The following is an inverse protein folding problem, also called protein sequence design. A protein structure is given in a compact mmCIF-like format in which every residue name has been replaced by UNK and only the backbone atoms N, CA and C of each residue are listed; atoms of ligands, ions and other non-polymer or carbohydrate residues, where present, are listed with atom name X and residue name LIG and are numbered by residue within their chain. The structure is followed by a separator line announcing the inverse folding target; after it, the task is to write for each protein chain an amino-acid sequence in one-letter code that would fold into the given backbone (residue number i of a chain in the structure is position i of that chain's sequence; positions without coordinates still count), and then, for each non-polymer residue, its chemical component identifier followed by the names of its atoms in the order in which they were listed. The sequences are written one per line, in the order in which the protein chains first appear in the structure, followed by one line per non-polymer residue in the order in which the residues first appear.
data_IF_407575412940
#
_entry.id   IF_407575412940
#
_cell.length_a   1.000
_cell.length_b   1.000
_cell.length_c   1.000
_cell.angle_alpha   90.00
_cell.angle_beta   90.00
_cell.angle_gamma   90.00
#
_symmetry.space_group_name_H-M   'P 1'
#
loop_
_entity.id
_entity.type
_entity.pdbx_description
1 polymer ?
#
# COMPACT_ATOMS: atom_id res chain seq x y z
N UNK A 1 -4.00 21.35 7.57
CA UNK A 1 -4.06 21.31 6.28
C UNK A 1 -2.14 20.72 6.41
N UNK A 2 -2.68 19.49 5.64
CA UNK A 2 -1.52 19.04 4.78
C UNK A 2 -0.91 19.94 3.34
N UNK A 3 0.10 20.11 3.37
CA UNK A 3 0.99 20.79 2.36
C UNK A 3 0.67 20.07 0.92
N UNK A 4 0.48 20.91 0.21
CA UNK A 4 -0.54 20.53 -1.69
C UNK A 4 0.46 19.10 -2.24
N UNK A 5 1.70 18.96 -1.59
CA UNK A 5 2.60 18.01 -2.12
C UNK A 5 2.34 16.46 -1.33
N UNK A 6 2.10 16.77 -0.60
CA UNK A 6 1.66 15.39 0.26
C UNK A 6 0.08 15.04 0.00
N UNK A 7 -1.13 15.88 0.07
CA UNK A 7 -1.84 14.98 -0.46
C UNK A 7 -1.79 14.60 -2.19
N UNK A 8 -1.16 15.20 -2.90
CA UNK A 8 -0.64 14.49 -3.74
C UNK A 8 -0.32 13.37 -3.73
N UNK A 9 1.07 13.02 -2.84
CA UNK A 9 2.02 11.82 -2.84
C UNK A 9 1.19 10.70 -2.40
N UNK A 10 -0.20 11.12 -1.32
CA UNK A 10 -1.01 10.11 -1.09
C UNK A 10 -2.06 9.46 -2.21
N UNK A 11 -2.02 10.49 -3.02
CA UNK A 11 -3.00 10.36 -4.38
C UNK A 11 -2.66 9.33 -4.93
N UNK A 12 -1.06 9.89 -5.60
CA UNK A 12 -0.44 9.35 -6.63
C UNK A 12 -0.19 7.99 -6.08
N UNK A 13 0.10 7.89 -4.54
CA UNK A 13 0.46 6.09 -4.18
C UNK A 13 -1.25 5.51 -4.31
N UNK A 14 -2.08 6.11 -3.85
CA UNK A 14 -3.59 5.63 -4.11
C UNK A 14 -3.63 5.05 -5.18
N UNK A 15 -3.25 5.31 -6.33
CA UNK A 15 -3.29 5.00 -8.14
C UNK A 15 -2.53 4.19 -8.31
N UNK A 16 -1.13 4.16 -7.44
CA UNK A 16 -0.61 3.19 -8.04
C UNK A 16 -0.92 1.99 -6.87
N UNK A 17 -1.68 2.17 -5.87
CA UNK A 17 -1.85 0.77 -5.17
C UNK A 17 -2.98 0.35 -6.16
N UNK A 18 -3.86 0.94 -6.49
CA UNK A 18 -5.62 0.75 -7.40
C UNK A 18 -4.94 -0.12 -8.65
N UNK A 19 -3.83 0.52 -9.50
CA UNK A 19 -2.99 -0.23 -10.37
C UNK A 19 -2.58 -1.66 -10.11
N UNK A 20 -1.84 -1.82 -9.01
CA UNK A 20 -1.26 -2.92 -8.32
C UNK A 20 -2.38 -3.94 -7.81
N UNK A 21 -3.59 -3.60 -7.11
CA UNK A 21 -5.36 -4.32 -7.18
C UNK A 21 -5.22 -5.16 -8.19
N UNK A 22 -5.50 -3.86 -9.39
CA UNK A 22 -6.48 -4.90 -10.91
C UNK A 22 -5.50 -5.61 -11.30
N UNK A 23 -3.63 -5.03 -11.19
CA UNK A 23 -3.27 -6.38 -12.12
C UNK A 23 -2.94 -7.37 -11.05
N UNK A 24 -3.47 -7.46 -10.03
CA UNK A 24 -3.63 -8.46 -9.04
C UNK A 24 -4.55 -9.24 -8.83
N UNK A 25 -6.07 -8.57 -9.62
CA UNK A 25 -7.26 -9.35 -9.57
C UNK A 25 -7.44 -10.23 -10.81
N UNK A 26 -6.15 -9.43 -12.11
CA UNK A 26 -6.31 -10.44 -12.87
C UNK A 26 -5.43 -11.33 -13.16
N UNK A 27 -4.21 -11.50 -11.96
CA UNK A 27 -3.78 -12.94 -12.11
C UNK A 27 -4.56 -14.31 -12.13
N UNK A 28 -4.98 -14.32 -13.64
CA UNK A 28 -5.09 -15.81 -14.27
C UNK A 28 -3.53 -16.70 -13.53
N UNK A 29 -3.89 -18.09 -13.51
CA UNK A 29 -2.96 -18.82 -12.05
C UNK A 29 -1.82 -18.83 -12.80
N UNK A 30 -1.75 -18.83 -14.23
CA UNK A 30 -0.65 -18.79 -15.18
C UNK A 30 0.32 -17.47 -15.50
N UNK A 31 -0.01 -16.82 -15.02
CA UNK A 31 0.52 -15.06 -15.22
C UNK A 31 1.86 -14.40 -14.58
N UNK A 32 2.93 -14.52 -15.38
CA UNK A 32 3.99 -14.56 -15.00
C UNK A 32 4.37 -13.77 -13.73
N UNK A 33 5.05 -14.42 -12.59
CA UNK A 33 5.43 -13.84 -11.41
C UNK A 33 6.27 -12.41 -11.71
N UNK A 34 6.99 -12.48 -13.12
CA UNK A 34 7.60 -11.39 -13.50
C UNK A 34 6.70 -10.03 -13.43
N UNK A 35 5.74 -10.06 -14.06
CA UNK A 35 4.94 -8.60 -13.99
C UNK A 35 4.41 -7.78 -12.64
N UNK A 36 4.16 -8.81 -11.74
CA UNK A 36 3.49 -8.50 -10.29
C UNK A 36 4.86 -7.77 -9.57
N UNK A 37 6.45 -8.69 -9.92
CA UNK A 37 6.92 -8.05 -9.05
C UNK A 37 7.58 -6.98 -9.96
N UNK A 38 7.43 -6.34 -11.07
CA UNK A 38 7.74 -5.18 -11.63
C UNK A 38 6.92 -3.69 -11.42
N UNK A 39 5.34 -4.08 -11.00
CA UNK A 39 4.41 -3.33 -10.43
C UNK A 39 4.85 -3.00 -8.64
N UNK A 40 4.81 -4.02 -8.34
CA UNK A 40 5.26 -4.37 -6.87
C UNK A 40 6.58 -4.11 -6.60
N UNK A 41 7.54 -3.37 -7.04
CA UNK A 41 8.76 -2.62 -7.13
C UNK A 41 8.83 -1.42 -7.34
N UNK A 42 8.31 -0.68 -8.01
CA UNK A 42 7.49 0.67 -8.19
C UNK A 42 6.81 0.80 -7.41
N UNK A 43 5.97 0.33 -6.82
CA UNK A 43 5.11 0.76 -5.60
C UNK A 43 6.25 0.82 -4.36
N UNK A 44 6.93 -0.08 -4.51
CA UNK A 44 7.87 -0.20 -3.01
C UNK A 44 8.76 0.96 -3.06
N UNK A 45 8.86 1.28 -4.37
CA UNK A 45 10.26 2.67 -4.32
C UNK A 45 9.73 3.79 -4.18
N UNK A 46 8.56 3.90 -4.36
CA UNK A 46 7.75 5.21 -4.27
C UNK A 46 7.46 5.19 -3.08
N UNK A 47 6.69 4.43 -2.24
CA UNK A 47 6.76 4.13 -0.95
C UNK A 47 7.33 4.81 0.39
N UNK A 48 9.28 3.73 0.42
CA UNK A 48 9.82 4.55 0.52
C UNK A 48 11.08 5.37 0.27
N UNK A 49 10.71 6.11 -1.10
CA UNK A 49 10.99 7.65 -0.77
C UNK A 49 10.37 8.45 -1.01
N UNK A 50 9.21 8.59 -1.03
CA UNK A 50 7.87 9.73 -0.69
C UNK A 50 7.23 9.26 0.32
N UNK A 51 6.42 8.17 0.68
CA UNK A 51 5.60 8.03 1.34
C UNK A 51 6.27 8.02 3.04
N UNK A 52 6.95 7.04 3.10
CA UNK A 52 8.12 7.13 4.41
C UNK A 52 7.98 8.72 4.81
N UNK A 53 8.90 9.23 4.05
CA UNK A 53 9.83 10.51 4.14
C UNK A 53 8.89 11.47 4.40
N UNK A 54 7.40 11.90 3.93
CA UNK A 54 6.19 12.62 4.46
C UNK A 54 5.73 12.38 5.66
N UNK A 55 5.36 11.18 6.31
CA UNK A 55 4.95 10.24 6.98
C UNK A 55 5.97 10.58 8.17
N UNK A 56 7.15 10.61 8.49
CA UNK A 56 7.84 10.86 9.34
C UNK A 56 7.82 12.56 9.82
N UNK A 57 8.07 13.68 8.51
CA UNK A 57 7.88 14.79 8.56
C UNK A 57 6.33 15.56 9.40
N UNK A 58 5.28 14.79 9.03
CA UNK A 58 3.69 14.69 9.60
C UNK A 58 3.72 13.92 11.04
N UNK A 59 4.57 12.79 10.96
CA UNK A 59 4.24 12.66 12.88
C UNK A 59 4.76 12.98 13.51
N UNK A 60 5.84 14.42 13.30
CA UNK A 60 6.11 15.12 14.01
C UNK A 60 5.20 16.32 14.20
N UNK A 61 4.53 16.53 13.34
CA UNK A 61 3.14 18.00 13.58
C UNK A 61 1.97 17.75 13.52
N UNK A 62 1.25 15.86 13.70
CA UNK A 62 0.11 16.08 13.12
C UNK A 62 -0.59 15.81 14.65
N UNK A 63 -1.94 15.59 14.63
CA UNK A 63 -2.75 14.93 15.90
C UNK A 63 -2.91 13.63 15.78
N UNK A 64 -3.16 13.10 16.99
CA UNK A 64 -2.77 11.71 17.32
C UNK A 64 -3.55 10.46 16.22
N UNK A 65 -4.98 10.96 16.11
CA UNK A 65 -5.81 10.34 14.97
C UNK A 65 -5.13 9.72 13.35
N UNK A 66 -4.39 10.70 12.82
CA UNK A 66 -3.45 11.00 11.62
C UNK A 66 -2.34 10.47 12.09
N UNK A 67 -1.83 10.42 13.07
CA UNK A 67 -0.48 9.19 13.39
C UNK A 67 -0.76 7.98 13.84
N UNK A 68 -1.44 7.62 13.88
CA UNK A 68 -2.27 5.83 13.97
C UNK A 68 -2.80 5.67 12.28
N UNK A 69 -3.33 6.71 11.95
CA UNK A 69 -3.38 5.80 10.21
C UNK A 69 -1.60 5.76 9.54
N UNK A 70 -0.99 6.66 9.76
CA UNK A 70 0.52 6.63 9.27
C UNK A 70 1.04 5.05 9.76
N UNK A 71 0.96 4.64 10.80
CA UNK A 71 1.67 3.68 11.69
C UNK A 71 0.59 2.38 10.82
N UNK A 72 -0.68 2.97 10.76
CA UNK A 72 -1.27 1.42 10.33
C UNK A 72 -0.69 1.59 8.60
N UNK A 73 -0.96 2.33 8.10
CA UNK A 73 -0.73 2.27 6.29
C UNK A 73 0.80 1.60 6.28
N UNK A 74 2.03 2.02 6.83
CA UNK A 74 3.59 1.34 7.13
C UNK A 74 3.18 0.14 7.51
N UNK A 75 2.67 -0.25 8.50
CA UNK A 75 2.08 -1.56 8.87
C UNK A 75 1.68 -2.73 7.90
N UNK A 76 0.62 -2.13 7.43
CA UNK A 76 0.20 -2.71 5.92
C UNK A 76 0.65 -2.85 4.92
N UNK A 77 1.57 -1.78 4.70
CA UNK A 77 2.53 -1.92 4.06
C UNK A 77 3.93 -2.80 3.58
N UNK A 78 4.63 -3.45 5.24
CA UNK A 78 5.71 -3.92 5.00
C UNK A 78 4.97 -5.96 5.46
N UNK A 79 3.57 -5.79 5.84
CA UNK A 79 2.60 -7.10 5.70
C UNK A 79 2.52 -7.80 4.61
N UNK A 80 2.14 -6.78 3.30
CA UNK A 80 2.10 -6.81 1.91
C UNK A 80 3.29 -6.97 1.46
N UNK A 81 4.36 -6.90 1.36
CA UNK A 81 6.19 -6.74 0.84
C UNK A 81 6.05 -8.41 1.41
N UNK A 82 5.71 -8.88 2.71
CA UNK A 82 6.16 -10.05 3.22
C UNK A 82 4.92 -11.26 2.93
N UNK A 83 3.91 -10.77 2.96
CA UNK A 83 3.05 -12.03 1.94
C UNK A 83 3.51 -12.43 0.46
N UNK A 84 4.09 -11.06 -0.24
CA UNK A 84 4.47 -11.46 -1.71
C UNK A 84 5.53 -12.03 -1.62
N UNK A 85 6.43 -11.97 -0.59
CA UNK A 85 7.78 -12.70 -0.52
C UNK A 85 7.35 -14.49 -0.27
N UNK A 86 6.37 -14.11 0.39
CA UNK A 86 6.27 -15.34 0.61
C UNK A 86 5.09 -16.37 -0.13
N UNK A 87 4.17 -15.58 -1.18
CA UNK A 87 3.37 -16.53 -1.93
C UNK A 87 4.91 -16.94 -3.48
N UNK A 88 6.01 -16.01 -3.64
CA UNK A 88 7.00 -16.45 -4.76
C UNK A 88 7.60 -17.81 -3.69
N UNK A 89 7.68 -17.31 -2.55
CA UNK A 89 8.40 -18.96 -2.19
C UNK A 89 7.73 -20.43 -2.19
N UNK A 90 6.34 -19.72 -2.14
CA UNK A 90 5.17 -21.07 -1.62
C UNK A 90 4.90 -21.73 -3.19
N UNK A 91 5.57 -23.54 -2.69
CA UNK A 91 5.40 -24.64 -3.69
C UNK A 91 4.07 -25.22 -3.54
N UNK A 92 3.18 -24.65 -2.22
CA UNK A 92 2.01 -25.55 -2.17
C UNK A 92 0.83 -24.82 -2.89
N UNK A 93 0.05 -25.35 -3.25
CA UNK A 93 -1.07 -24.83 -3.86
C UNK A 93 -2.08 -24.26 -2.59
N UNK A 94 -2.34 -24.97 -1.57
CA UNK A 94 -3.00 -24.17 -0.83
C UNK A 94 -2.27 -23.00 -0.07
N UNK A 95 -1.50 -23.05 0.53
CA UNK A 95 -0.82 -22.10 1.01
C UNK A 95 -0.87 -20.84 0.30
N UNK A 96 -0.65 -21.45 -1.28
CA UNK A 96 -0.48 -19.92 -2.23
C UNK A 96 -2.08 -19.16 -2.46
N UNK A 97 -3.13 -19.71 -2.25
CA UNK A 97 -4.20 -19.08 -2.09
C UNK A 97 -4.47 -18.48 -0.97
N UNK A 98 -4.53 -19.20 0.15
CA UNK A 98 -4.19 -18.76 1.58
C UNK A 98 -3.62 -16.89 1.57
N UNK A 99 -2.25 -17.15 0.64
CA UNK A 99 -1.53 -16.11 0.79
C UNK A 99 -2.08 -15.30 -0.56
N UNK A 100 -2.44 -15.64 -1.67
CA UNK A 100 -3.46 -14.49 -2.30
C UNK A 100 -4.67 -13.85 -1.57
N UNK A 101 -5.66 -14.96 -0.94
CA UNK A 101 -6.33 -14.38 0.10
C UNK A 101 -5.62 -12.92 1.17
N UNK A 102 -4.51 -13.51 1.64
CA UNK A 102 -4.08 -11.89 2.82
C UNK A 102 -3.97 -11.08 2.04
N UNK A 103 -3.03 -10.86 0.73
CA UNK A 103 -2.74 -10.08 -0.21
C UNK A 103 -3.84 -9.10 -0.57
N UNK A 104 -4.54 -9.58 -0.78
CA UNK A 104 -5.89 -9.24 -1.54
C UNK A 104 -6.62 -8.21 -0.25
N UNK A 105 -6.58 -8.63 1.12
CA UNK A 105 -6.95 -8.33 2.00
C UNK A 105 -6.24 -6.87 2.64
N UNK A 106 -4.87 -6.75 2.58
CA UNK A 106 -3.90 -6.37 3.03
C UNK A 106 -4.11 -4.60 2.26
N UNK A 107 -4.21 -5.18 0.42
CA UNK A 107 -4.20 -4.31 -0.40
C UNK A 107 -5.88 -3.05 -0.36
N UNK A 108 -7.16 -3.99 0.10
CA UNK A 108 -8.18 -3.09 0.64
C UNK A 108 -7.97 -2.78 1.70
N UNK A 109 -7.23 -2.48 2.65
CA UNK A 109 -7.48 -2.08 4.10
C UNK A 109 -6.46 -1.40 3.60
N UNK A 110 -5.10 -1.28 2.79
CA UNK A 110 -4.19 0.07 2.31
C UNK A 110 -4.84 1.26 1.77
N UNK A 111 -5.68 1.17 0.85
CA UNK A 111 -6.46 1.54 0.74
C UNK A 111 -7.27 2.89 0.92
N UNK A 112 -7.95 1.91 1.93
CA UNK A 112 -8.93 2.50 3.04
C UNK A 112 -8.59 3.52 3.59
N UNK A 113 -7.09 2.88 4.32
CA UNK A 113 -6.14 3.60 5.24
C UNK A 113 -5.46 5.38 4.38
N UNK A 114 -5.46 4.78 2.89
CA UNK A 114 -4.59 6.37 2.30
C UNK A 114 -6.17 6.81 2.14
N UNK A 115 -7.32 6.37 1.71
CA UNK A 115 -8.24 7.43 1.32
C UNK A 115 -8.83 8.27 3.18
N UNK A 116 -8.50 7.55 4.02
CA UNK A 116 -9.10 8.22 5.48
C UNK A 116 -7.98 9.49 5.35
N UNK A 117 -6.65 9.13 5.09
CA UNK A 117 -5.45 10.07 5.46
C UNK A 117 -6.05 11.48 4.10
N UNK A 118 -6.50 11.06 3.34
CA UNK A 118 -6.70 12.14 2.55
C UNK A 118 -7.91 12.41 2.25
N UNK A 119 -9.17 11.80 3.13
CA UNK A 119 -10.31 12.55 3.48
C UNK A 119 -10.06 13.61 4.63
N UNK A 120 -9.51 13.12 5.69
CA UNK A 120 -8.74 14.41 6.69
C UNK A 120 -8.02 15.59 6.49
N UNK A 121 -7.09 15.21 5.07
CA UNK A 121 -6.77 16.26 4.89
C UNK A 121 -7.17 17.35 4.04
N UNK A 122 -8.69 17.08 3.62
CA UNK A 122 -9.69 17.90 2.65
C UNK A 122 -10.34 18.14 3.94
N UNK A 123 -10.68 18.19 5.12
CA UNK A 123 -11.69 18.41 6.16
C UNK A 123 -11.60 19.68 7.03
N UNK A 124 -9.64 19.75 7.43
CA UNK A 124 -9.21 21.13 7.45
C UNK A 124 -9.55 22.58 6.74
N UNK A 125 -10.28 22.82 6.06
CA UNK A 125 -10.57 23.90 4.78
C UNK A 125 -11.46 24.93 5.74
#
# INVERSE_FOLDING_TARGET
MLPASHSQAYQEFLVLIQKFQICFDNLDTEVEPLTINQHFSALQKFFYQRILTLTQEELDNSLTQVKSLYTEIGREFKLLTTDLLFLRASRQTATKEERLTSIRDRITKLIAYIEAVLAKSLTES
#
